data_IF_447435709908
#
_entry.id   IF_447435709908
#
_cell.length_a   1.000
_cell.length_b   1.000
_cell.length_c   1.000
_cell.angle_alpha   90.00
_cell.angle_beta   90.00
_cell.angle_gamma   90.00
#
_symmetry.space_group_name_H-M   'P 1'
#
loop_
_entity.id
_entity.type
_entity.pdbx_description
1 polymer ?
#
# COMPACT_ATOMS: atom_id res chain seq x y z
N UNK A 1 12.14 5.15 -14.06
CA UNK A 1 11.57 5.52 -15.75
C UNK A 1 10.41 6.19 -15.23
N UNK A 2 9.96 6.73 -16.06
CA UNK A 2 8.61 7.46 -16.28
C UNK A 2 7.78 6.02 -16.41
N UNK A 3 6.69 5.56 -15.42
CA UNK A 3 5.68 4.28 -15.02
C UNK A 3 6.74 3.10 -14.79
N UNK A 4 7.60 3.52 -14.21
CA UNK A 4 8.25 2.18 -13.32
C UNK A 4 7.24 2.22 -11.97
N UNK A 5 7.28 0.81 -11.61
CA UNK A 5 6.87 0.37 -10.10
C UNK A 5 7.69 1.31 -9.15
N UNK A 6 6.48 1.21 -8.11
CA UNK A 6 6.95 1.76 -6.98
C UNK A 6 6.19 1.19 -5.99
N UNK A 7 6.89 0.82 -4.68
CA UNK A 7 6.11 0.07 -3.66
C UNK A 7 6.54 1.34 -2.07
N UNK A 8 5.06 1.84 -2.08
CA UNK A 8 5.43 2.54 -1.23
C UNK A 8 4.61 1.84 0.18
N UNK A 9 3.85 1.13 0.51
CA UNK A 9 4.50 -0.08 1.53
C UNK A 9 4.16 -1.39 0.95
N UNK A 10 4.83 -2.30 1.54
CA UNK A 10 5.08 -3.63 0.90
C UNK A 10 6.59 -3.83 0.97
N UNK A 11 6.46 -5.26 0.03
CA UNK A 11 7.64 -5.75 -0.31
C UNK A 11 8.28 -5.47 -1.63
N UNK A 12 9.25 -5.68 -1.94
CA UNK A 12 9.80 -5.35 -3.24
C UNK A 12 10.62 -6.79 -4.09
N UNK A 13 11.11 -7.16 -4.87
CA UNK A 13 11.35 -7.92 -5.47
C UNK A 13 12.83 -8.49 -5.31
N UNK A 14 13.16 -7.80 -4.57
CA UNK A 14 14.65 -8.48 -3.70
C UNK A 14 14.87 -8.42 -2.44
N UNK A 15 13.41 -8.26 -1.56
CA UNK A 15 13.37 -8.09 -0.43
C UNK A 15 13.39 -7.36 0.52
N UNK A 16 13.88 -5.78 -0.31
CA UNK A 16 13.31 -4.89 0.65
C UNK A 16 11.99 -4.60 1.19
N UNK A 17 12.11 -4.08 2.29
CA UNK A 17 10.29 -3.92 2.66
C UNK A 17 10.44 -2.50 3.63
N UNK A 18 9.26 -1.84 3.21
CA UNK A 18 8.51 -0.83 4.11
C UNK A 18 6.84 -1.00 4.39
N UNK A 19 6.78 -1.00 5.63
CA UNK A 19 5.49 -1.29 7.09
C UNK A 19 5.01 0.19 6.85
N UNK A 20 4.12 -0.19 7.13
CA UNK A 20 2.90 1.19 7.90
C UNK A 20 3.13 1.32 9.02
N UNK A 21 3.98 0.93 9.73
CA UNK A 21 5.21 1.26 11.13
C UNK A 21 6.36 2.12 10.87
N UNK A 22 6.91 1.48 9.91
CA UNK A 22 8.01 2.42 9.29
C UNK A 22 7.86 4.29 9.05
N UNK A 23 6.60 3.95 8.04
CA UNK A 23 6.08 5.37 8.22
C UNK A 23 5.75 5.98 8.76
N UNK A 24 4.85 5.35 10.11
CA UNK A 24 3.93 5.96 10.93
C UNK A 24 5.18 6.33 11.88
N UNK A 25 6.42 6.29 11.93
CA UNK A 25 7.55 6.68 13.25
C UNK A 25 7.85 7.37 12.34
N UNK A 26 8.13 7.87 10.71
CA UNK A 26 8.79 8.47 10.17
C UNK A 26 7.83 9.90 9.97
N UNK A 27 6.81 10.09 10.63
CA UNK A 27 5.91 11.16 10.90
C UNK A 27 4.81 11.32 12.07
N UNK A 28 5.68 10.64 13.09
CA UNK A 28 5.23 10.81 14.49
C UNK A 28 3.86 10.28 14.64
N UNK A 29 3.17 9.46 14.28
CA UNK A 29 1.96 8.86 14.45
C UNK A 29 1.96 7.35 14.72
N UNK A 30 0.83 6.55 14.49
CA UNK A 30 0.34 4.98 14.75
C UNK A 30 0.04 4.75 13.19
N UNK A 31 0.52 3.09 13.04
CA UNK A 31 0.48 2.57 11.61
C UNK A 31 -0.77 2.91 11.50
N UNK A 32 -2.19 2.47 12.42
CA UNK A 32 -3.57 2.85 12.22
C UNK A 32 -3.77 4.32 11.44
N UNK A 33 -3.26 4.85 12.01
CA UNK A 33 -3.28 6.39 10.79
C UNK A 33 -3.00 6.38 9.65
N UNK A 34 -1.81 5.67 9.49
CA UNK A 34 -1.41 5.46 7.88
C UNK A 34 -2.49 4.93 7.29
N UNK A 35 -2.45 3.70 7.30
CA UNK A 35 -3.21 2.76 6.77
C UNK A 35 -4.91 3.30 6.96
N UNK A 36 -5.77 4.03 7.52
CA UNK A 36 -7.15 4.57 7.79
C UNK A 36 -6.84 6.02 7.02
N UNK A 37 -5.82 6.72 6.62
CA UNK A 37 -5.59 7.85 5.75
C UNK A 37 -5.54 7.58 4.16
N UNK A 38 -5.36 6.48 3.88
CA UNK A 38 -4.99 5.91 2.40
C UNK A 38 -6.96 6.44 2.00
N UNK A 39 -6.74 7.54 1.31
CA UNK A 39 -8.43 8.21 0.64
C UNK A 39 -8.92 6.92 -0.32
N UNK A 40 -10.12 7.35 -0.09
CA UNK A 40 -11.02 6.55 -1.52
C UNK A 40 -10.41 6.75 -2.51
N UNK A 41 -9.65 7.75 -2.76
CA UNK A 41 -9.46 7.98 -4.84
C UNK A 41 -8.80 6.74 -5.01
N UNK A 42 -7.79 6.40 -4.13
CA UNK A 42 -6.99 4.71 -4.41
C UNK A 42 -8.21 3.57 -4.86
N UNK A 43 -7.83 2.54 -5.77
CA UNK A 43 -8.45 1.73 -6.09
C UNK A 43 -7.80 0.87 -4.86
N UNK A 44 -8.98 -0.94 -4.57
CA UNK A 44 -8.37 -1.45 -4.31
C UNK A 44 -8.75 -2.97 -4.71
N UNK A 45 -7.42 -3.48 -4.62
CA UNK A 45 -7.51 -5.01 -5.99
C UNK A 45 -7.48 -5.93 -4.72
N UNK A 46 -8.11 -6.66 -4.95
CA UNK A 46 -8.15 -7.76 -3.68
C UNK A 46 -7.46 -9.09 -4.40
N UNK A 47 -6.74 -9.76 -3.70
CA UNK A 47 -5.98 -10.86 -4.31
C UNK A 47 -6.11 -12.24 -3.57
N UNK A 48 -6.78 -13.44 -3.97
CA UNK A 48 -6.61 -14.61 -3.56
C UNK A 48 -5.99 -15.62 -4.21
N UNK A 49 -5.15 -16.80 -3.40
CA UNK A 49 -3.85 -17.15 -4.18
C UNK A 49 -3.27 -17.03 -5.24
N UNK A 50 -2.59 -15.86 -5.56
CA UNK A 50 -1.90 -14.75 -6.81
C UNK A 50 -2.84 -14.33 -7.59
N UNK A 51 -4.47 -14.26 -7.55
CA UNK A 51 -5.25 -13.94 -8.65
C UNK A 51 -5.93 -12.73 -8.06
N UNK A 52 -6.52 -11.74 -8.52
CA UNK A 52 -7.66 -10.69 -8.31
C UNK A 52 -8.91 -11.34 -8.42
N UNK A 53 -10.10 -11.18 -7.58
CA UNK A 53 -11.21 -11.83 -7.67
C UNK A 53 -11.94 -10.73 -7.51
N UNK A 54 -11.48 -9.12 -6.90
CA UNK A 54 -12.52 -7.86 -6.93
C UNK A 54 -11.19 -6.60 -6.97
N UNK A 55 -11.95 -6.22 -7.78
CA UNK A 55 -11.44 -4.35 -7.97
C UNK A 55 -12.95 -3.87 -7.10
N UNK A 56 -12.45 -2.68 -6.52
CA UNK A 56 -13.36 -1.60 -5.61
C UNK A 56 -12.41 -0.54 -6.31
N UNK A 57 -13.11 0.31 -6.45
CA UNK A 57 -12.91 1.78 -7.16
C UNK A 57 -14.29 2.37 -6.57
N UNK A 58 -13.95 3.56 -5.86
CA UNK A 58 -15.13 4.20 -5.01
C UNK A 58 -14.91 6.09 -5.35
N UNK A 59 -14.23 6.28 -6.84
CA UNK A 59 -14.59 7.26 -7.81
C UNK A 59 -14.64 7.24 -8.68
#
# INVERSE_FOLDING_TARGET
>A
KIGDEVILIGKDNIGNVITADDIAESIGTVNYEVICDISKRIPRIYTKNGKIFSVRNYV
#
